data_IF_304633996087
#
_entry.id   IF_304633996087
#
_cell.length_a   1.000
_cell.length_b   1.000
_cell.length_c   1.000
_cell.angle_alpha   90.00
_cell.angle_beta   90.00
_cell.angle_gamma   90.00
#
_symmetry.space_group_name_H-M   'P 1'
#
loop_
_entity.id
_entity.type
_entity.pdbx_description
1 polymer ?
#
# COMPACT_ATOMS: atom_id res chain seq x y z
N UNK A 1 19.97 3.78 10.01
CA UNK A 1 19.38 5.24 10.30
C UNK A 1 18.26 5.79 9.85
N UNK A 2 16.90 5.50 9.74
CA UNK A 2 16.08 5.65 9.56
C UNK A 2 15.76 7.25 9.15
N UNK A 3 15.88 7.60 7.63
CA UNK A 3 15.37 8.90 7.10
C UNK A 3 13.84 8.87 7.01
N UNK A 4 13.15 9.45 7.94
CA UNK A 4 11.50 9.73 8.00
C UNK A 4 11.99 11.19 7.07
N UNK A 5 10.89 11.06 6.40
CA UNK A 5 10.72 12.54 5.24
C UNK A 5 9.71 13.40 6.32
N UNK A 6 9.75 14.30 6.27
CA UNK A 6 8.75 15.36 6.62
C UNK A 6 7.40 15.00 5.96
N UNK A 7 7.30 14.87 4.74
CA UNK A 7 6.16 14.11 3.94
C UNK A 7 5.27 12.59 4.84
N UNK A 8 6.25 12.20 5.79
CA UNK A 8 4.92 10.84 6.50
C UNK A 8 4.40 11.55 7.93
N UNK A 9 5.02 12.41 8.15
CA UNK A 9 3.99 13.53 9.58
C UNK A 9 3.14 14.32 8.77
N UNK A 10 3.11 15.12 7.03
CA UNK A 10 2.15 15.54 6.27
C UNK A 10 1.13 14.43 6.03
N UNK A 11 1.59 13.33 5.61
CA UNK A 11 0.47 12.83 4.90
C UNK A 11 -0.26 12.04 6.31
N UNK A 12 0.38 11.44 7.50
CA UNK A 12 -0.65 11.90 8.50
C UNK A 12 -0.89 12.17 8.87
N UNK A 13 -0.82 13.66 8.68
CA UNK A 13 -2.02 14.79 9.14
C UNK A 13 -3.47 15.20 8.07
N UNK A 14 -2.76 14.87 6.79
CA UNK A 14 -4.30 14.75 6.12
C UNK A 14 -4.57 13.71 6.11
N UNK A 15 -4.65 12.66 6.26
CA UNK A 15 -5.11 11.42 6.91
C UNK A 15 -6.43 11.91 7.95
N UNK A 16 -5.61 12.27 9.25
CA UNK A 16 -6.34 12.78 10.34
C UNK A 16 -7.03 13.56 10.15
N UNK A 17 -6.73 14.69 9.36
CA UNK A 17 -7.81 15.96 8.82
C UNK A 17 -9.28 15.50 7.87
N UNK A 18 -8.78 14.68 7.45
CA UNK A 18 -9.93 14.71 5.96
C UNK A 18 -11.47 13.66 7.02
N UNK A 19 -11.39 13.10 7.79
CA UNK A 19 -11.66 12.30 8.93
C UNK A 19 -13.04 12.48 10.08
N UNK A 20 -12.81 14.37 10.68
CA UNK A 20 -13.16 14.73 11.91
C UNK A 20 -14.67 14.52 11.42
N UNK A 21 -15.19 14.11 10.30
CA UNK A 21 -16.78 13.77 9.88
C UNK A 21 -17.21 12.68 10.08
N UNK A 22 -17.67 11.51 10.77
CA UNK A 22 -18.82 10.59 11.14
C UNK A 22 -18.06 9.18 11.17
N UNK A 23 -18.28 8.83 12.25
CA UNK A 23 -16.91 7.53 13.25
C UNK A 23 -17.16 5.82 12.25
N UNK A 24 -17.65 5.84 11.29
CA UNK A 24 -18.23 4.31 10.83
C UNK A 24 -17.47 4.21 9.61
N UNK A 25 -17.52 5.63 8.45
CA UNK A 25 -17.19 5.39 7.03
C UNK A 25 -15.85 5.91 7.26
N UNK A 26 -15.14 6.47 8.14
CA UNK A 26 -13.89 6.86 8.37
C UNK A 26 -13.09 5.96 8.61
N UNK A 27 -13.26 4.77 9.19
CA UNK A 27 -12.49 3.79 9.68
C UNK A 27 -12.16 2.78 8.53
N UNK A 28 -12.59 2.91 7.00
CA UNK A 28 -11.69 2.14 6.06
C UNK A 28 -11.49 2.75 5.11
N UNK A 29 -11.84 4.29 4.88
CA UNK A 29 -10.52 5.04 4.68
C UNK A 29 -9.21 5.28 4.82
N UNK A 30 -9.45 5.89 6.59
CA UNK A 30 -7.93 5.58 7.24
C UNK A 30 -7.41 4.57 6.67
N UNK A 31 -7.86 2.95 6.72
CA UNK A 31 -7.17 1.69 6.76
C UNK A 31 -6.81 1.85 5.46
N UNK A 32 -7.08 2.27 4.56
CA UNK A 32 -6.87 2.28 2.84
C UNK A 32 -5.90 3.17 2.98
N UNK A 33 -5.57 4.32 3.46
CA UNK A 33 -5.23 5.06 3.36
C UNK A 33 -3.05 4.78 4.22
N UNK A 34 -3.45 4.17 5.37
CA UNK A 34 -2.19 3.84 5.93
C UNK A 34 -2.08 2.76 5.35
N UNK A 35 -2.66 1.69 4.39
CA UNK A 35 -1.86 0.28 3.60
C UNK A 35 -0.82 1.40 2.81
N UNK A 36 -1.96 2.14 1.96
CA UNK A 36 -0.12 2.68 0.85
C UNK A 36 -0.09 3.33 1.27
N UNK A 37 0.34 3.85 2.40
CA UNK A 37 1.46 4.70 3.16
C UNK A 37 2.43 3.33 4.04
N UNK A 38 2.00 2.52 4.17
CA UNK A 38 2.94 1.24 4.61
C UNK A 38 3.65 0.51 3.35
N UNK A 39 2.89 0.46 2.73
CA UNK A 39 3.21 -0.23 1.61
C UNK A 39 4.43 0.68 0.66
N UNK A 40 4.26 2.40 0.89
CA UNK A 40 5.06 3.17 0.20
C UNK A 40 6.40 3.11 0.77
N UNK A 41 6.31 2.79 2.38
CA UNK A 41 7.62 3.17 3.01
C UNK A 41 8.45 1.34 3.35
N UNK A 42 7.49 0.59 3.38
CA UNK A 42 8.13 -1.24 2.97
C UNK A 42 7.31 -1.91 1.82
N UNK A 43 7.56 -1.54 0.33
CA UNK A 43 7.52 -1.75 -0.32
C UNK A 43 7.63 -3.62 -0.99
N UNK A 44 6.50 -4.17 -0.66
CA UNK A 44 6.61 -5.22 -1.43
C UNK A 44 7.36 -5.75 -2.62
N UNK A 45 8.26 -6.46 -2.36
CA UNK A 45 9.75 -6.81 -2.99
C UNK A 45 9.76 -8.41 -3.00
N UNK A 46 10.89 -9.06 -4.04
CA UNK A 46 10.95 -10.42 -4.30
C UNK A 46 11.83 -10.63 -3.71
N UNK A 47 11.65 -11.50 -2.89
CA UNK A 47 13.19 -12.50 -2.08
C UNK A 47 14.21 -12.25 -2.70
N UNK A 48 14.11 -12.72 -3.72
CA UNK A 48 15.71 -12.80 -5.02
C UNK A 48 16.15 -12.24 -5.39
N UNK A 49 15.56 -11.13 -6.35
CA UNK A 49 15.88 -9.82 -6.50
C UNK A 49 16.21 -8.71 -6.30
N UNK A 50 14.82 -8.61 -5.10
CA UNK A 50 14.49 -6.88 -4.66
C UNK A 50 14.03 -6.37 -5.51
N UNK A 51 13.47 -6.78 -6.47
CA UNK A 51 12.44 -6.56 -7.44
C UNK A 51 11.20 -6.09 -6.71
N UNK A 52 10.39 -4.74 -7.09
CA UNK A 52 8.88 -4.74 -6.30
C UNK A 52 7.89 -5.35 -7.00
N UNK A 53 6.85 -5.04 -6.51
CA UNK A 53 5.46 -6.10 -7.07
C UNK A 53 4.82 -4.94 -8.00
N UNK A 54 5.76 -4.41 -8.82
CA UNK A 54 5.08 -3.66 -9.78
C UNK A 54 3.90 -3.55 -11.13
N UNK A 55 4.36 -5.12 -11.51
CA UNK A 55 3.90 -5.56 -12.70
C UNK A 55 3.95 -7.09 -12.70
N UNK A 56 2.35 -7.31 -12.75
CA UNK A 56 2.02 -9.09 -12.46
C UNK A 56 2.39 -9.68 -14.36
N UNK A 57 3.38 -10.17 -13.95
CA UNK A 57 3.58 -10.95 -14.78
C UNK A 57 5.11 -11.35 -15.45
N UNK A 58 6.02 -10.37 -14.69
CA UNK A 58 7.63 -10.06 -14.45
C UNK A 58 8.11 -11.79 -14.24
N UNK A 59 9.21 -12.25 -14.96
CA UNK A 59 9.91 -13.26 -14.38
C UNK A 59 11.24 -13.14 -13.63
N UNK A 60 11.43 -13.74 -12.39
CA UNK A 60 12.94 -13.47 -11.49
C UNK A 60 13.97 -13.89 -12.53
N UNK A 61 14.99 -13.01 -12.82
CA UNK A 61 16.11 -13.98 -13.42
C UNK A 61 16.98 -14.55 -11.96
N UNK A 62 16.68 -14.61 -10.89
CA UNK A 62 17.60 -15.06 -10.18
C UNK A 62 17.18 -15.84 -9.36
N UNK A 63 15.51 -15.97 -9.07
CA UNK A 63 15.30 -16.81 -7.82
C UNK A 63 14.52 -18.22 -8.03
N UNK A 64 15.15 -18.92 -9.49
CA UNK A 64 14.35 -20.08 -9.41
C UNK A 64 14.57 -20.87 -10.89
N UNK A 65 15.62 -20.10 -11.75
CA UNK A 65 15.70 -20.60 -13.04
C UNK A 65 15.07 -19.54 -14.17
N UNK A 66 15.61 -19.40 -15.07
CA UNK A 66 14.56 -18.66 -16.19
C UNK A 66 13.49 -18.96 -16.72
N UNK A 67 12.30 -18.25 -15.92
CA UNK A 67 11.17 -17.79 -16.64
C UNK A 67 10.27 -18.15 -14.97
N UNK A 68 11.09 -18.08 -14.24
CA UNK A 68 10.45 -18.31 -12.49
C UNK A 68 9.37 -17.09 -12.11
N UNK A 69 8.26 -16.73 -11.76
CA UNK A 69 7.68 -15.80 -11.38
C UNK A 69 8.50 -15.38 -10.07
N UNK A 70 8.43 -13.88 -9.89
CA UNK A 70 8.44 -13.28 -8.82
C UNK A 70 8.16 -13.57 -7.63
N UNK A 71 8.53 -14.24 -6.47
CA UNK A 71 8.37 -14.54 -5.02
C UNK A 71 7.79 -12.89 -4.73
N UNK A 72 6.95 -12.14 -4.40
CA UNK A 72 6.99 -11.08 -3.69
C UNK A 72 6.53 -11.44 -2.41
N UNK A 73 7.60 -11.46 -1.41
CA UNK A 73 7.13 -12.18 0.09
C UNK A 73 8.19 -11.61 1.14
N UNK A 74 8.72 -9.96 0.47
CA UNK A 74 9.28 -9.29 1.34
C UNK A 74 8.73 -7.85 1.55
N UNK A 75 8.72 -6.97 2.62
CA UNK A 75 8.17 -6.54 3.25
C UNK A 75 6.31 -6.30 3.28
N UNK A 76 5.88 -5.04 3.32
CA UNK A 76 4.48 -4.88 3.90
C UNK A 76 3.45 -5.06 2.64
N UNK A 77 2.63 -6.09 3.27
CA UNK A 77 1.50 -6.91 2.13
C UNK A 77 -0.11 -5.94 2.22
N UNK A 78 0.00 -4.90 1.25
CA UNK A 78 -1.57 -4.07 1.46
C UNK A 78 -2.15 -5.37 1.54
N UNK A 79 -2.49 -6.13 0.53
CA UNK A 79 -3.67 -6.82 0.61
C UNK A 79 -4.33 -7.77 2.16
N UNK A 80 -3.41 -8.00 2.57
CA UNK A 80 -3.24 -9.00 3.73
C UNK A 80 -3.80 -8.04 4.87
N UNK A 81 -3.32 -6.76 4.91
CA UNK A 81 -3.55 -5.66 6.01
C UNK A 81 -5.18 -5.44 5.65
N UNK A 82 -5.48 -4.98 4.28
CA UNK A 82 -6.60 -4.43 4.42
C UNK A 82 -7.75 -5.77 4.43
N UNK A 83 -7.22 -6.99 4.25
CA UNK A 83 -8.02 -8.61 4.51
C UNK A 83 -8.22 -8.28 5.93
N UNK A 84 -7.38 -8.15 6.63
CA UNK A 84 -7.23 -7.80 8.18
C UNK A 84 -8.02 -6.89 8.70
N UNK A 85 -8.25 -5.61 7.91
CA UNK A 85 -9.11 -5.00 8.39
C UNK A 85 -10.45 -5.04 8.04
N UNK A 86 -10.92 -6.17 7.21
CA UNK A 86 -12.35 -6.22 7.00
C UNK A 86 -12.30 -6.25 5.50
N UNK A 87 -11.61 -5.14 4.75
CA UNK A 87 -11.69 -4.47 3.44
C UNK A 87 -11.50 -5.37 2.52
N UNK A 88 -12.12 -5.51 1.16
CA UNK A 88 -11.87 -6.15 0.37
C UNK A 88 -10.62 -5.14 -0.67
N UNK A 89 -9.23 -5.54 -0.95
CA UNK A 89 -8.39 -5.47 -1.46
C UNK A 89 -8.48 -4.95 -2.97
N UNK A 90 -9.84 -5.84 -3.54
CA UNK A 90 -9.89 -5.08 -5.08
C UNK A 90 -10.42 -3.98 -5.33
N UNK A 91 -11.60 -3.79 -3.84
CA UNK A 91 -12.08 -2.04 -3.88
C UNK A 91 -11.22 -1.03 -4.14
N UNK A 92 -10.86 -0.66 -5.67
CA UNK A 92 -10.33 0.52 -5.78
C UNK A 92 -11.54 1.64 -5.93
N UNK A 93 -11.76 1.86 -4.52
CA UNK A 93 -13.10 3.07 -4.92
C UNK A 93 -12.12 4.63 -5.14
N UNK A 94 -12.81 4.91 -6.39
CA UNK A 94 -12.40 6.15 -6.84
C UNK A 94 -12.06 7.42 -6.24
N UNK A 95 -10.66 7.48 -6.14
CA UNK A 95 -10.61 8.49 -5.05
C UNK A 95 -10.96 9.96 -5.33
N UNK A 96 -12.10 10.61 -4.30
CA UNK A 96 -13.09 11.70 -4.81
C UNK A 96 -12.04 12.89 -4.73
N UNK A 97 -11.20 13.10 -5.62
CA UNK A 97 -10.72 14.23 -6.03
C UNK A 97 -11.12 15.29 -6.39
N UNK A 98 -12.16 15.97 -5.79
CA UNK A 98 -12.72 17.08 -5.46
C UNK A 98 -13.80 17.29 -7.02
N UNK A 99 -15.41 17.75 -6.83
CA UNK A 99 -16.01 18.71 -7.18
C UNK A 99 -17.04 18.97 -6.22
N UNK A 100 -16.32 20.63 -5.67
CA UNK A 100 -16.77 21.59 -5.26
C UNK A 100 -17.47 22.61 -6.27
N UNK A 101 -18.24 22.81 -6.88
CA UNK A 101 -17.97 23.61 -7.73
C UNK A 101 -19.18 24.76 -6.47
#
# INVERSE_FOLDING_TARGET
MSIYMEQHYEDVAKILSKDARTVEIVTEDIARDFADLFAADDPLTCLHCGQEAIELGDTCPVGGGIGAPHAHTQGFNREQFLEACGLDPKQEKPRNLGFHQ
#
